data_IF_399990287542
#
_entry.id   IF_399990287542
#
_cell.length_a   1.000
_cell.length_b   1.000
_cell.length_c   1.000
_cell.angle_alpha   90.00
_cell.angle_beta   90.00
_cell.angle_gamma   90.00
#
_symmetry.space_group_name_H-M   'P 1'
#
loop_
_entity.id
_entity.type
_entity.pdbx_description
1 polymer ?
#
# COMPACT_ATOMS: atom_id res chain seq x y z
N UNK A 1 0.14 -11.37 5.54
CA UNK A 1 0.80 -10.27 6.83
C UNK A 1 1.90 -9.63 5.87
N UNK A 2 1.74 -8.13 6.08
CA UNK A 2 2.60 -7.10 4.86
C UNK A 2 3.91 -7.41 5.79
N UNK A 3 4.93 -7.44 5.53
CA UNK A 3 7.02 -7.58 6.44
C UNK A 3 7.39 -7.35 5.28
N UNK A 4 8.79 -6.61 5.87
CA UNK A 4 10.20 -5.97 4.79
C UNK A 4 10.16 -4.77 4.26
N UNK A 5 10.79 -4.53 3.96
CA UNK A 5 11.18 -3.36 3.01
C UNK A 5 10.83 -3.80 1.41
N UNK A 6 10.53 -3.18 0.59
CA UNK A 6 10.40 -2.97 -0.77
C UNK A 6 10.63 -1.50 -1.56
N UNK A 7 12.02 -1.22 -2.21
CA UNK A 7 12.08 -0.08 -2.84
C UNK A 7 10.81 -0.21 -3.91
N UNK A 8 10.37 1.14 -3.99
CA UNK A 8 9.09 1.42 -5.11
C UNK A 8 9.46 2.90 -5.65
N UNK A 9 9.49 3.05 -7.12
CA UNK A 9 8.97 4.06 -7.60
C UNK A 9 8.02 4.87 -7.85
N UNK A 10 8.10 6.12 -7.55
CA UNK A 10 6.47 6.81 -7.75
C UNK A 10 7.03 7.43 -9.82
N UNK A 11 5.40 7.64 -10.14
CA UNK A 11 5.67 8.07 -11.36
C UNK A 11 5.06 9.68 -11.56
N UNK A 12 5.08 9.95 -12.43
CA UNK A 12 4.88 11.61 -12.77
C UNK A 12 3.58 12.30 -12.15
N UNK A 13 2.54 10.86 -11.72
CA UNK A 13 1.29 11.01 -11.66
C UNK A 13 0.98 10.42 -9.72
N UNK A 14 2.27 10.26 -9.38
CA UNK A 14 2.16 10.11 -7.55
C UNK A 14 2.02 8.50 -7.68
N UNK A 15 1.42 7.53 -9.04
CA UNK A 15 1.37 6.43 -8.53
C UNK A 15 2.54 5.41 -8.27
N UNK A 16 2.03 4.38 -7.63
CA UNK A 16 2.97 3.15 -7.32
C UNK A 16 2.19 1.80 -7.60
N UNK A 17 3.46 1.18 -7.95
CA UNK A 17 3.08 -0.27 -8.28
C UNK A 17 3.27 -1.21 -7.01
N UNK A 18 2.09 -1.84 -6.38
CA UNK A 18 1.76 -2.45 -5.08
C UNK A 18 3.37 -3.85 -5.96
N UNK A 19 3.77 -3.96 -4.68
CA UNK A 19 4.43 -5.26 -5.02
C UNK A 19 4.02 -6.70 -5.21
N UNK A 20 4.25 -7.41 -6.15
CA UNK A 20 3.52 -8.71 -6.49
C UNK A 20 2.79 -9.84 -5.25
N UNK A 21 4.06 -9.89 -4.18
CA UNK A 21 3.64 -10.61 -3.06
C UNK A 21 2.26 -10.22 -2.57
N UNK A 22 2.01 -8.69 -2.86
CA UNK A 22 1.05 -8.75 -1.88
C UNK A 22 -0.01 -8.07 -2.53
N UNK A 23 -0.63 -8.42 -3.75
CA UNK A 23 -1.47 -8.17 -5.00
C UNK A 23 -2.72 -9.46 -4.52
N UNK A 24 -2.78 -10.47 -4.26
CA UNK A 24 -3.72 -11.62 -4.43
C UNK A 24 -4.40 -11.41 -2.77
N UNK A 25 -3.62 -11.20 -1.77
CA UNK A 25 -4.55 -11.12 -0.58
C UNK A 25 -4.93 -9.82 -0.48
N UNK A 26 -4.84 -8.45 -1.55
CA UNK A 26 -5.18 -7.51 -0.82
C UNK A 26 -6.06 -7.26 -1.74
N UNK A 27 -6.30 -8.34 -2.66
CA UNK A 27 -7.76 -8.62 -3.88
C UNK A 27 -8.81 -9.17 -2.89
N UNK A 28 -8.04 -10.20 -2.23
CA UNK A 28 -9.15 -11.02 -1.44
C UNK A 28 -9.68 -10.49 -0.19
N UNK A 29 -8.99 -9.46 0.17
CA UNK A 29 -9.35 -9.27 1.31
C UNK A 29 -10.59 -8.02 1.41
N UNK A 30 -9.82 -7.08 0.39
CA UNK A 30 -10.68 -5.91 0.09
C UNK A 30 -11.12 -5.33 -1.13
N UNK A 31 -11.13 -6.16 -2.58
CA UNK A 31 -11.41 -6.37 -3.48
C UNK A 31 -10.66 -5.11 -4.12
N UNK A 32 -9.02 -4.85 -3.44
CA UNK A 32 -8.01 -4.45 -3.86
C UNK A 32 -8.17 -2.60 -3.63
N UNK A 33 -9.23 -2.40 -2.34
CA UNK A 33 -9.21 -1.03 -2.43
C UNK A 33 -8.52 -1.15 -1.14
N UNK A 34 -8.23 0.03 -1.36
CA UNK A 34 -7.18 0.93 -0.16
C UNK A 34 -7.59 2.40 0.75
N UNK A 35 -7.36 2.17 2.10
CA UNK A 35 -7.44 3.49 2.54
C UNK A 35 -6.11 4.17 2.79
N UNK A 36 -5.46 5.24 2.03
CA UNK A 36 -4.49 5.82 2.97
C UNK A 36 -4.78 6.97 3.64
N UNK A 37 -3.73 7.12 4.60
CA UNK A 37 -3.94 8.08 5.44
C UNK A 37 -2.29 8.49 6.14
N UNK A 38 -2.16 10.08 6.68
CA UNK A 38 -0.83 10.38 7.27
C UNK A 38 -0.51 9.56 8.54
N UNK A 39 0.86 9.09 9.04
CA UNK A 39 0.86 8.88 10.24
C UNK A 39 1.21 10.24 11.08
N UNK A 40 0.74 9.92 12.05
CA UNK A 40 0.93 11.14 13.44
C UNK A 40 2.32 11.30 14.01
N UNK A 41 3.26 10.18 13.94
CA UNK A 41 3.94 10.11 14.29
C UNK A 41 5.78 9.95 13.70
N UNK A 42 5.20 10.23 12.75
CA UNK A 42 6.57 10.15 11.69
C UNK A 42 5.65 10.50 10.23
N UNK A 43 6.83 11.25 9.85
CA UNK A 43 6.75 11.71 8.11
C UNK A 43 6.57 10.69 7.28
N UNK A 44 5.36 10.11 6.74
CA UNK A 44 4.70 9.04 5.75
C UNK A 44 3.34 8.56 5.64
N UNK A 45 3.31 7.73 5.08
CA UNK A 45 1.71 7.83 4.26
C UNK A 45 1.36 6.16 4.95
N UNK A 46 0.34 5.69 5.78
CA UNK A 46 -0.19 4.72 5.93
C UNK A 46 -0.94 4.25 5.10
N UNK A 47 -0.89 2.77 4.40
CA UNK A 47 -1.83 1.84 3.69
C UNK A 47 -2.09 0.93 4.26
N UNK A 48 -3.72 0.80 4.29
CA UNK A 48 -4.19 -0.22 4.79
C UNK A 48 -5.75 -0.95 3.98
N UNK A 49 -5.79 -2.10 4.01
CA UNK A 49 -7.48 -2.24 3.36
C UNK A 49 -8.53 -2.18 3.27
N UNK A 50 -9.05 -1.71 2.54
CA UNK A 50 -10.26 -0.97 3.25
C UNK A 50 -12.07 -2.21 3.07
N UNK A 51 -11.27 -2.71 4.43
CA UNK A 51 -12.38 -3.44 4.90
C UNK A 51 -14.15 -3.08 5.44
#
# INVERSE_FOLDING_TARGET
MFRGATLVNLDSKGRLAVPTRYRDGLIEDASGQLVCTIDIHHPCLLLYPFA
#
